data_IF_302334099509
#
_entry.id   IF_302334099509
#
_cell.length_a   1.000
_cell.length_b   1.000
_cell.length_c   1.000
_cell.angle_alpha   90.00
_cell.angle_beta   90.00
_cell.angle_gamma   90.00
#
_symmetry.space_group_name_H-M   'P 1'
#
loop_
_entity.id
_entity.type
_entity.pdbx_description
1 polymer ?
#
# COMPACT_ATOMS: atom_id res chain seq x y z
N UNK A 1 9.38 15.40 -23.36
CA UNK A 1 9.50 14.01 -22.67
C UNK A 1 9.48 14.05 -20.85
N UNK A 2 8.58 13.32 -20.19
CA UNK A 2 7.63 13.44 -18.99
C UNK A 2 8.77 13.66 -18.10
N UNK A 3 8.71 14.12 -16.76
CA UNK A 3 9.38 14.56 -15.52
C UNK A 3 8.43 14.27 -14.30
N UNK A 4 8.77 12.67 -14.17
CA UNK A 4 7.92 12.45 -12.98
C UNK A 4 8.85 12.35 -11.46
N UNK A 5 8.00 12.47 -10.42
CA UNK A 5 8.50 12.85 -9.01
C UNK A 5 8.10 12.05 -7.96
N UNK A 6 8.45 10.78 -7.45
CA UNK A 6 8.17 10.44 -6.37
C UNK A 6 8.68 10.57 -5.48
N UNK A 7 7.47 11.25 -4.40
CA UNK A 7 8.30 11.35 -3.21
C UNK A 7 7.65 10.23 -2.01
N UNK A 8 8.20 10.01 -1.15
CA UNK A 8 8.53 8.91 -0.03
C UNK A 8 8.97 9.24 1.31
N UNK A 9 7.86 9.35 2.84
CA UNK A 9 8.38 9.83 3.88
C UNK A 9 9.47 8.75 4.57
N UNK A 10 9.93 9.29 5.07
CA UNK A 10 11.25 8.58 5.91
C UNK A 10 10.75 8.04 7.02
N UNK A 11 10.20 6.67 7.29
CA UNK A 11 9.88 6.29 8.39
C UNK A 11 8.81 6.49 8.93
N UNK A 12 7.66 6.72 8.20
CA UNK A 12 6.38 8.03 8.26
C UNK A 12 5.72 8.14 9.65
N UNK A 13 5.06 6.77 10.30
CA UNK A 13 4.46 7.16 11.56
C UNK A 13 5.49 7.15 12.85
N UNK A 14 6.60 6.94 11.86
CA UNK A 14 7.68 6.38 12.93
C UNK A 14 8.33 8.09 13.69
N UNK A 15 8.55 8.35 12.61
CA UNK A 15 9.01 10.27 12.17
C UNK A 15 8.21 10.92 13.15
N UNK A 16 6.68 10.93 12.84
CA UNK A 16 5.49 11.32 13.44
C UNK A 16 5.74 11.74 14.89
N UNK A 17 5.50 10.28 15.54
CA UNK A 17 6.14 9.91 17.04
C UNK A 17 6.97 10.52 17.14
N UNK A 18 8.36 10.62 16.94
CA UNK A 18 9.63 11.30 17.13
C UNK A 18 9.71 12.43 17.41
N UNK A 19 8.91 13.44 16.17
CA UNK A 19 8.80 14.67 16.20
C UNK A 19 8.02 14.86 17.21
N UNK A 20 6.78 14.33 17.53
CA UNK A 20 5.64 14.63 19.12
C UNK A 20 6.39 14.59 20.05
N UNK A 21 6.92 13.61 19.87
CA UNK A 21 7.74 12.98 21.66
C UNK A 21 9.60 12.94 21.17
N UNK A 22 10.29 14.14 21.21
CA UNK A 22 11.72 13.83 21.49
C UNK A 22 12.50 12.85 21.82
N UNK A 23 11.99 12.44 22.86
CA UNK A 23 12.83 11.59 23.72
C UNK A 23 12.37 9.80 23.18
N UNK A 24 12.03 9.48 21.74
CA UNK A 24 11.90 8.40 21.35
C UNK A 24 12.64 8.09 20.36
N UNK A 25 13.47 9.54 19.52
CA UNK A 25 14.38 10.36 18.60
C UNK A 25 15.34 8.74 18.67
N UNK A 26 16.31 8.35 19.40
CA UNK A 26 17.53 7.52 19.72
C UNK A 26 17.79 5.97 20.25
N UNK A 27 15.91 6.32 20.34
CA UNK A 27 15.70 4.51 20.71
C UNK A 27 14.82 3.51 19.67
N UNK A 28 15.34 2.34 19.51
CA UNK A 28 14.89 1.18 19.06
C UNK A 28 12.92 1.71 19.20
N UNK A 29 12.23 2.39 17.72
CA UNK A 29 11.01 2.20 17.79
C UNK A 29 10.42 1.62 17.19
N UNK A 30 8.96 1.03 16.92
CA UNK A 30 8.04 -0.14 15.82
C UNK A 30 6.50 0.65 16.55
N UNK A 31 5.89 0.83 15.18
CA UNK A 31 4.44 1.32 15.08
C UNK A 31 3.77 0.08 14.82
N UNK A 32 3.01 -0.81 15.96
CA UNK A 32 2.54 -1.94 15.24
C UNK A 32 1.25 -2.65 16.13
N UNK A 33 0.74 -3.85 15.72
CA UNK A 33 0.18 -4.49 17.13
C UNK A 33 0.95 -5.18 17.92
N UNK A 34 0.01 -5.38 18.99
CA UNK A 34 1.07 -6.06 19.87
C UNK A 34 1.51 -7.27 20.00
N UNK A 35 2.18 -8.14 20.43
CA UNK A 35 2.56 -9.30 20.03
C UNK A 35 1.48 -10.55 20.88
N UNK A 36 0.84 -10.42 22.19
CA UNK A 36 0.01 -11.28 22.35
C UNK A 36 -1.56 -10.91 21.49
N UNK A 37 -1.58 -9.94 20.55
CA UNK A 37 -2.82 -9.95 19.42
C UNK A 37 -2.36 -10.34 18.20
N UNK A 38 -1.10 -11.12 18.12
CA UNK A 38 -0.94 -11.98 16.99
C UNK A 38 -0.16 -10.16 15.99
N UNK A 39 -0.34 -9.20 16.11
CA UNK A 39 0.49 -8.18 15.53
C UNK A 39 1.65 -8.06 14.87
N UNK A 40 1.89 -7.17 13.81
CA UNK A 40 2.83 -7.07 12.53
C UNK A 40 2.69 -5.77 12.71
N UNK A 41 4.23 -5.53 12.72
CA UNK A 41 5.30 -4.09 12.55
C UNK A 41 4.75 -3.38 11.73
N UNK A 42 3.89 -2.06 11.47
CA UNK A 42 3.17 -1.25 10.54
C UNK A 42 5.07 -0.67 9.65
N UNK A 43 5.54 -0.11 10.57
CA UNK A 43 6.65 0.69 10.20
C UNK A 43 7.79 0.61 11.86
N UNK A 44 9.07 0.84 11.64
CA UNK A 44 9.92 1.14 12.42
C UNK A 44 10.94 2.09 12.09
N UNK A 45 11.72 2.87 13.24
CA UNK A 45 12.90 3.65 13.10
C UNK A 45 13.92 3.22 12.24
N UNK A 46 14.70 4.19 11.80
CA UNK A 46 16.47 3.44 11.82
C UNK A 46 17.08 2.52 12.87
N UNK A 47 16.93 3.06 13.88
CA UNK A 47 17.73 2.45 14.83
C UNK A 47 17.20 1.15 14.73
N UNK A 48 15.75 0.94 15.17
CA UNK A 48 15.21 -0.62 15.11
C UNK A 48 15.41 -1.05 13.81
N UNK A 49 15.68 -0.89 12.52
CA UNK A 49 16.06 -1.14 11.61
C UNK A 49 17.27 -1.80 11.36
N UNK A 50 18.40 -1.78 11.97
CA UNK A 50 19.67 -1.62 12.33
C UNK A 50 19.44 -3.01 13.19
N UNK A 51 18.67 -3.49 13.54
CA UNK A 51 18.45 -4.75 14.05
C UNK A 51 17.71 -6.16 13.13
N UNK A 52 17.51 -5.34 12.49
CA UNK A 52 16.72 -5.90 11.36
C UNK A 52 15.17 -5.71 11.49
N UNK A 53 14.85 -5.48 12.15
CA UNK A 53 13.21 -5.10 12.07
C UNK A 53 12.35 -4.30 11.16
N UNK A 54 11.17 -4.66 10.64
CA UNK A 54 11.20 -4.01 9.40
C UNK A 54 9.59 -4.25 9.12
N UNK A 55 8.92 -3.57 8.06
CA UNK A 55 7.33 -3.46 7.76
C UNK A 55 6.88 -4.86 7.48
N UNK A 56 5.85 -5.21 8.13
CA UNK A 56 4.96 -6.76 7.81
C UNK A 56 5.82 -7.57 8.43
N UNK A 57 7.30 -7.56 9.81
CA UNK A 57 7.16 -8.39 10.42
C UNK A 57 6.53 -8.75 11.66
N UNK A 58 6.62 -9.89 12.06
CA UNK A 58 5.40 -10.34 13.42
C UNK A 58 6.45 -9.42 14.06
N UNK A 59 4.99 -8.89 15.40
CA UNK A 59 5.69 -7.95 16.33
C UNK A 59 6.78 -8.78 17.37
N UNK A 60 6.21 -10.95 17.63
CA UNK A 60 6.81 -11.25 18.46
C UNK A 60 8.43 -11.71 18.07
N UNK A 61 8.44 -11.55 16.30
CA UNK A 61 10.27 -11.32 15.75
C UNK A 61 10.77 -10.62 16.07
N UNK A 62 10.07 -9.44 15.76
CA UNK A 62 11.08 -8.12 15.97
C UNK A 62 11.53 -7.98 17.45
N UNK A 63 10.83 -8.56 18.81
CA UNK A 63 11.21 -8.09 19.42
C UNK A 63 12.09 -9.02 20.22
N UNK A 64 12.01 -10.56 19.45
CA UNK A 64 13.34 -11.28 20.14
C UNK A 64 14.47 -10.60 19.26
N UNK A 65 14.38 -10.20 18.14
CA UNK A 65 15.51 -9.56 17.23
C UNK A 65 15.84 -8.22 18.19
N UNK A 66 14.97 -7.12 18.69
CA UNK A 66 15.61 -5.94 19.68
C UNK A 66 14.59 -5.92 20.32
N UNK A 67 15.05 -6.99 21.71
CA UNK A 67 14.42 -6.88 23.49
C UNK A 67 13.85 -5.81 23.41
N UNK A 68 14.52 -4.74 23.86
CA UNK A 68 13.96 -3.11 23.65
C UNK A 68 13.75 -2.58 22.95
N UNK A 69 12.90 -3.07 22.02
CA UNK A 69 12.16 -2.66 21.20
C UNK A 69 10.64 -1.59 21.76
N UNK A 70 10.59 -0.04 21.64
CA UNK A 70 9.46 0.25 22.20
C UNK A 70 8.22 0.33 20.86
N UNK A 71 7.25 -0.71 21.60
CA UNK A 71 6.04 -0.52 20.96
C UNK A 71 5.38 0.52 21.20
N UNK A 72 4.57 1.21 19.90
CA UNK A 72 3.76 2.53 19.85
C UNK A 72 2.35 1.68 19.43
N UNK A 73 0.87 2.02 19.84
CA UNK A 73 0.16 1.72 19.13
C UNK A 73 -0.11 2.88 17.76
N UNK A 74 -0.60 2.93 16.84
CA UNK A 74 -0.61 3.72 15.75
C UNK A 74 -1.59 4.70 15.94
N UNK A 75 -1.50 6.23 16.00
CA UNK A 75 -2.32 7.29 16.16
C UNK A 75 -2.75 7.82 14.71
N UNK A 76 -3.75 6.75 14.04
CA UNK A 76 -4.15 6.79 12.46
C UNK A 76 -4.66 8.14 12.01
N UNK A 77 -5.20 9.00 13.23
CA UNK A 77 -6.04 10.17 12.91
C UNK A 77 -5.04 11.43 12.53
N UNK A 78 -4.21 11.54 13.10
CA UNK A 78 -2.97 12.27 12.87
C UNK A 78 -2.02 12.14 11.81
N UNK A 79 -1.57 10.69 11.80
CA UNK A 79 -0.80 10.32 10.28
C UNK A 79 -1.49 10.76 9.27
N UNK A 80 -2.80 10.58 8.62
CA UNK A 80 -3.70 10.95 7.99
C UNK A 80 -3.86 12.58 7.72
N UNK A 81 -3.61 13.60 8.90
CA UNK A 81 -4.04 14.83 9.20
C UNK A 81 -2.70 14.77 8.38
N UNK A 82 -1.35 14.76 8.72
CA UNK A 82 -0.08 15.25 8.08
C UNK A 82 -0.04 14.52 6.90
N UNK A 83 -0.69 13.56 6.75
CA UNK A 83 -0.23 12.93 5.30
C UNK A 83 -1.25 14.43 4.34
N UNK A 84 -2.65 14.64 4.99
CA UNK A 84 -3.21 16.03 4.00
C UNK A 84 -2.15 16.93 3.82
N UNK A 85 -1.45 17.38 5.08
CA UNK A 85 -0.80 18.50 4.71
C UNK A 85 0.47 18.35 3.89
N UNK A 86 1.10 17.25 3.86
CA UNK A 86 2.12 16.81 2.67
C UNK A 86 1.53 17.20 1.25
N UNK A 87 0.40 16.65 1.21
CA UNK A 87 -0.80 16.63 -0.19
C UNK A 87 -0.98 17.91 -0.78
N UNK A 88 -1.04 19.04 0.43
CA UNK A 88 -1.26 20.78 0.20
C UNK A 88 0.47 21.23 -0.01
N UNK A 89 1.19 20.53 0.51
CA UNK A 89 2.37 21.01 -0.36
C UNK A 89 3.12 20.64 -1.58
N UNK A 90 2.23 19.18 -1.51
CA UNK A 90 2.67 18.82 -3.48
C UNK A 90 1.74 19.74 -4.29
N UNK A 91 0.02 20.23 -4.06
CA UNK A 91 -0.20 20.65 -4.65
C UNK A 91 -0.02 22.88 -5.04
N UNK A 92 0.94 22.88 -4.16
CA UNK A 92 1.92 24.55 -4.49
C UNK A 92 2.75 24.10 -6.35
N UNK A 93 3.34 22.93 -6.40
CA UNK A 93 4.41 22.66 -7.31
C UNK A 93 3.34 22.17 -8.79
N UNK A 94 2.39 20.88 -8.45
CA UNK A 94 1.29 20.45 -9.69
C UNK A 94 0.23 20.09 -9.20
N UNK A 95 -1.18 20.14 -10.06
CA UNK A 95 -2.38 19.67 -10.34
C UNK A 95 -2.31 18.14 -10.16
N UNK A 96 -1.32 17.55 -11.21
CA UNK A 96 -1.12 15.80 -11.48
C UNK A 96 0.25 15.44 -10.23
N UNK A 97 -0.89 15.12 -9.20
CA UNK A 97 -0.78 14.67 -8.12
C UNK A 97 -1.46 12.69 -7.69
N UNK A 98 -0.63 11.37 -7.89
CA UNK A 98 -1.38 10.57 -7.16
C UNK A 98 -0.81 9.71 -6.40
N UNK A 99 -1.46 9.79 -5.07
CA UNK A 99 -1.12 9.48 -4.18
C UNK A 99 -1.75 7.38 -4.05
N UNK A 100 -0.35 7.15 -3.30
CA UNK A 100 -0.59 5.57 -3.56
C UNK A 100 -0.64 5.11 -2.02
N UNK A 101 -0.23 5.78 -1.03
CA UNK A 101 -0.55 5.66 0.26
C UNK A 101 -0.67 6.96 1.30
N UNK A 102 -0.67 6.92 2.41
CA UNK A 102 -0.52 8.21 3.10
C UNK A 102 1.02 9.04 2.73
N UNK A 103 1.97 7.80 2.87
CA UNK A 103 3.42 8.73 2.57
C UNK A 103 4.00 8.78 1.64
N UNK A 104 3.32 8.37 0.43
CA UNK A 104 3.99 8.33 -1.05
C UNK A 104 2.65 9.11 -1.99
N UNK A 105 3.53 9.77 -2.81
CA UNK A 105 3.12 10.21 -4.22
C UNK A 105 3.64 9.92 -5.69
N UNK A 106 3.41 9.82 -6.28
CA UNK A 106 3.30 10.74 -7.96
C UNK A 106 3.61 12.24 -8.15
N UNK A 107 4.06 12.54 -8.47
CA UNK A 107 3.71 13.72 -9.63
C UNK A 107 4.46 14.10 -10.47
N UNK A 108 3.85 14.24 -11.08
CA UNK A 108 3.94 14.76 -12.47
C UNK A 108 4.58 16.43 -13.09
N UNK A 109 5.79 17.06 -13.56
CA UNK A 109 6.06 18.32 -13.34
C UNK A 109 6.47 18.44 -14.77
N UNK A 110 6.36 17.65 -16.01
CA UNK A 110 6.79 17.84 -17.22
C UNK A 110 5.98 19.10 -17.57
N UNK A 111 5.20 19.86 -17.16
CA UNK A 111 4.85 21.24 -17.54
C UNK A 111 5.23 22.34 -16.65
N UNK A 112 5.78 21.88 -15.43
CA UNK A 112 5.84 22.89 -14.30
C UNK A 112 7.14 24.03 -14.93
N UNK A 113 6.69 25.20 -14.18
CA UNK A 113 7.81 26.47 -14.99
C UNK A 113 8.87 26.53 -13.72
N UNK A 114 7.80 25.76 -12.78
CA UNK A 114 8.77 26.49 -11.35
C UNK A 114 10.28 25.74 -10.86
N UNK A 115 10.96 26.36 -9.82
CA UNK A 115 12.49 26.14 -10.26
C UNK A 115 12.73 25.64 -12.00
N UNK A 116 12.83 26.85 -12.65
CA UNK A 116 13.05 26.51 -13.93
C UNK A 116 12.82 25.45 -15.15
N UNK A 117 11.40 24.37 -14.80
CA UNK A 117 11.11 23.55 -14.88
C UNK A 117 12.31 22.54 -14.48
N UNK A 118 12.98 22.67 -13.34
CA UNK A 118 13.92 21.09 -12.97
C UNK A 118 13.32 20.45 -11.83
N UNK A 119 13.05 19.62 -12.51
CA UNK A 119 12.46 18.51 -11.35
C UNK A 119 13.14 17.81 -10.65
N UNK A 120 14.52 18.07 -10.51
CA UNK A 120 15.94 18.01 -9.19
C UNK A 120 15.47 19.10 -8.31
N UNK A 121 15.24 19.98 -8.46
CA UNK A 121 15.24 21.18 -8.33
C UNK A 121 13.47 21.14 -7.21
N UNK A 122 12.69 20.88 -7.73
CA UNK A 122 11.47 21.06 -7.25
C UNK A 122 11.10 19.87 -6.33
N UNK A 123 12.23 18.55 -6.60
CA UNK A 123 11.96 17.81 -5.45
C UNK A 123 13.00 18.13 -4.31
N UNK A 124 13.70 18.63 -4.69
CA UNK A 124 14.98 19.61 -3.43
C UNK A 124 14.02 20.16 -2.76
N UNK A 125 13.00 21.20 -3.53
CA UNK A 125 12.28 22.48 -2.89
C UNK A 125 11.25 21.76 -1.83
N UNK A 126 10.40 20.48 -2.40
CA UNK A 126 9.49 19.90 -1.54
C UNK A 126 10.13 19.17 -0.54
N UNK A 127 11.01 18.62 -0.64
CA UNK A 127 11.38 18.52 0.45
C UNK A 127 12.05 18.74 1.09
N UNK A 128 12.41 20.20 1.11
CA UNK A 128 12.67 21.47 2.27
C UNK A 128 11.68 21.92 2.73
N UNK A 129 10.59 21.83 2.22
CA UNK A 129 9.15 22.57 2.61
C UNK A 129 8.62 21.76 3.69
N UNK A 130 8.77 20.12 2.94
CA UNK A 130 8.54 19.35 4.18
C UNK A 130 9.03 19.04 5.67
N UNK A 131 10.74 19.33 5.17
CA UNK A 131 11.49 19.33 6.65
C UNK A 131 10.98 20.93 7.76
N UNK A 132 10.68 22.04 7.15
CA UNK A 132 10.03 23.42 7.22
C UNK A 132 9.16 23.49 8.07
N UNK A 133 8.06 23.19 7.33
CA UNK A 133 6.84 22.94 7.83
C UNK A 133 6.47 22.02 8.82
N UNK A 134 6.58 20.93 8.82
CA UNK A 134 6.31 19.99 8.77
C UNK A 134 6.77 18.95 10.26
N UNK A 135 8.58 19.65 10.33
CA UNK A 135 9.49 19.08 10.68
C UNK A 135 9.77 17.22 10.67
N UNK A 136 9.43 16.91 9.47
CA UNK A 136 9.65 15.29 8.79
C UNK A 136 10.64 15.51 7.46
N UNK A 137 11.35 14.35 7.46
CA UNK A 137 11.90 14.11 6.22
C UNK A 137 11.15 13.05 5.20
N UNK A 138 11.57 13.90 4.35
CA UNK A 138 11.23 12.65 3.11
C UNK A 138 12.41 12.29 1.81
N UNK A 139 12.28 11.56 1.15
CA UNK A 139 12.99 10.76 0.03
C UNK A 139 12.42 11.49 -1.03
N UNK A 140 13.56 11.43 -2.24
CA UNK A 140 12.53 11.69 -3.23
C UNK A 140 13.20 11.09 -4.96
N UNK A 141 12.38 10.76 -5.08
CA UNK A 141 13.23 10.22 -6.57
C UNK A 141 12.69 10.61 -8.26
N UNK A 142 13.23 10.95 -9.09
CA UNK A 142 12.97 11.69 -10.42
C UNK A 142 13.44 10.41 -11.51
N UNK A 143 12.44 10.55 -12.55
CA UNK A 143 12.95 9.48 -13.91
C UNK A 143 11.79 10.23 -15.01
N UNK A 144 11.82 9.68 -15.77
CA UNK A 144 10.89 9.78 -17.08
C UNK A 144 9.81 9.35 -16.70
N UNK A 145 9.29 8.02 -16.04
CA UNK A 145 8.50 6.94 -15.63
C UNK A 145 8.23 6.79 -14.68
N UNK A 146 6.94 6.61 -13.96
CA UNK A 146 6.82 6.01 -12.83
C UNK A 146 7.40 5.12 -12.17
N UNK A 147 7.37 4.33 -12.46
CA UNK A 147 8.24 3.23 -11.89
C UNK A 147 9.76 2.83 -11.55
N UNK A 148 10.82 3.70 -11.99
CA UNK A 148 11.67 4.40 -11.77
C UNK A 148 11.99 5.30 -11.27
N UNK A 149 10.83 6.35 -11.06
CA UNK A 149 11.39 7.08 -10.09
C UNK A 149 10.88 6.56 -8.74
N UNK A 150 9.90 5.62 -8.96
CA UNK A 150 9.73 4.99 -7.41
C UNK A 150 11.01 4.20 -6.87
N UNK A 151 11.83 3.53 -7.65
CA UNK A 151 12.93 3.11 -7.99
C UNK A 151 14.24 3.94 -7.59
N UNK A 152 14.18 5.13 -8.24
CA UNK A 152 15.16 6.12 -7.37
C UNK A 152 15.24 6.63 -6.15
N UNK A 153 13.72 6.55 -5.37
CA UNK A 153 13.54 7.16 -4.06
C UNK A 153 14.13 6.56 -3.20
N UNK A 154 14.28 5.19 -3.30
CA UNK A 154 15.22 4.14 -2.36
C UNK A 154 16.44 4.70 -2.36
N UNK A 155 17.32 5.03 -3.64
CA UNK A 155 18.51 4.74 -3.73
C UNK A 155 19.07 5.50 -2.78
N UNK A 156 18.95 6.72 -2.35
CA UNK A 156 19.35 7.82 -1.24
C UNK A 156 18.85 7.91 -0.18
N UNK A 157 17.72 6.95 0.43
CA UNK A 157 17.10 7.22 1.66
C UNK A 157 18.19 7.02 2.70
N UNK A 158 17.91 7.59 4.17
CA UNK A 158 16.78 8.60 4.59
C UNK A 158 17.59 9.94 3.69
N UNK A 159 16.31 11.19 3.68
CA UNK A 159 16.57 11.99 3.24
C UNK A 159 17.45 12.71 2.26
N UNK A 160 17.05 12.00 1.06
CA UNK A 160 17.81 12.15 -0.07
C UNK A 160 17.52 11.81 -1.21
N UNK A 161 17.31 12.23 -2.12
CA UNK A 161 17.09 11.56 -3.78
C UNK A 161 17.95 11.43 -4.46
N UNK A 162 17.64 10.90 -5.48
CA UNK A 162 18.36 10.49 -6.93
C UNK A 162 17.44 10.67 -8.11
N UNK A 163 18.66 10.96 -9.11
CA UNK A 163 17.39 11.21 -10.50
C UNK A 163 18.15 10.63 -11.79
N UNK A 164 17.28 9.38 -11.90
CA UNK A 164 17.53 9.02 -13.18
C UNK A 164 17.22 9.91 -14.55
N UNK A 165 18.41 10.52 -15.74
CA UNK A 165 18.29 11.16 -16.33
C UNK A 165 17.93 10.44 -17.75
N UNK A 166 17.30 10.64 -19.06
CA UNK A 166 17.07 9.73 -20.10
C UNK A 166 18.30 9.11 -20.72
N UNK A 167 19.59 9.50 -20.94
CA UNK A 167 20.65 9.46 -21.02
C UNK A 167 21.65 7.74 -20.12
N UNK A 168 20.99 8.16 -18.78
CA UNK A 168 21.01 7.01 -18.04
C UNK A 168 20.18 5.83 -17.61
N UNK A 169 19.19 6.08 -18.45
CA UNK A 169 18.23 5.00 -17.74
C UNK A 169 18.36 3.61 -18.70
N UNK A 170 19.04 3.41 -19.29
CA UNK A 170 19.14 2.29 -20.43
C UNK A 170 20.04 1.45 -19.25
N UNK A 171 21.17 2.29 -18.62
CA UNK A 171 22.32 1.32 -17.95
C UNK A 171 21.63 1.32 -16.55
N UNK A 172 20.87 2.09 -15.94
CA UNK A 172 20.45 1.39 -14.81
C UNK A 172 19.54 0.54 -14.80
N UNK A 173 18.48 0.11 -15.92
CA UNK A 173 17.75 -0.92 -16.14
C UNK A 173 18.68 -2.04 -16.24
N UNK A 174 19.58 -2.05 -16.86
CA UNK A 174 20.52 -3.35 -16.97
C UNK A 174 20.61 -4.01 -16.04
N UNK A 175 21.15 -3.08 -14.53
CA UNK A 175 21.70 -3.43 -14.01
C UNK A 175 20.52 -3.78 -12.35
N UNK A 176 19.82 -3.06 -13.04
CA UNK A 176 18.56 -3.06 -12.06
C UNK A 176 18.16 -4.54 -11.49
N UNK A 177 18.35 -5.03 -9.83
CA UNK A 177 17.33 -6.26 -9.76
C UNK A 177 16.07 -6.45 -10.30
N UNK A 178 15.47 -7.25 -10.08
CA UNK A 178 13.64 -7.52 -10.67
C UNK A 178 12.85 -7.10 -9.50
N UNK A 179 13.93 -7.71 -8.26
CA UNK A 179 13.19 -7.38 -6.87
C UNK A 179 12.67 -6.15 -6.90
N UNK A 180 13.47 -5.16 -7.16
CA UNK A 180 13.32 -3.89 -6.94
C UNK A 180 11.75 -3.33 -7.72
N UNK A 181 11.48 -4.09 -8.33
CA UNK A 181 10.83 -3.75 -9.61
C UNK A 181 9.31 -3.79 -9.05
N UNK A 182 8.26 -2.44 -8.74
CA UNK A 182 6.98 -2.28 -7.95
C UNK A 182 6.28 -3.44 -8.94
N UNK A 183 6.12 -4.90 -7.85
CA UNK A 183 5.30 -5.85 -8.34
C UNK A 183 5.69 -6.48 -8.24
N UNK A 184 7.23 -6.71 -7.98
CA UNK A 184 7.78 -7.71 -7.90
C UNK A 184 8.18 -8.57 -6.66
N UNK A 185 7.00 -9.04 -6.40
CA UNK A 185 7.20 -9.44 -4.86
C UNK A 185 8.39 -10.98 -4.52
N UNK A 186 8.38 -10.96 -3.16
CA UNK A 186 9.08 -12.56 -2.80
C UNK A 186 9.47 -13.64 -3.50
N UNK A 187 7.65 -13.60 -3.19
CA UNK A 187 7.32 -14.75 -4.48
C UNK A 187 7.47 -15.00 -6.01
N UNK A 188 7.09 -13.98 -6.92
CA UNK A 188 7.88 -14.01 -7.75
C UNK A 188 9.15 -13.56 -8.07
N UNK A 189 9.94 -12.87 -7.57
CA UNK A 189 11.29 -13.07 -7.53
C UNK A 189 11.82 -14.13 -7.20
N UNK A 190 11.10 -15.00 -6.59
CA UNK A 190 11.98 -16.65 -6.34
C UNK A 190 11.61 -17.38 -7.33
N UNK A 191 10.20 -17.49 -8.02
CA UNK A 191 10.26 -17.95 -9.58
C UNK A 191 11.03 -17.02 -10.45
N UNK A 192 11.63 -15.97 -10.66
CA UNK A 192 12.14 -15.64 -11.86
C UNK A 192 13.36 -16.40 -11.81
N UNK A 193 14.34 -16.35 -10.09
CA UNK A 193 15.48 -16.86 -9.79
C UNK A 193 15.56 -18.32 -10.22
N UNK A 194 14.90 -19.16 -9.94
CA UNK A 194 13.93 -20.27 -10.32
C UNK A 194 14.61 -20.62 -12.27
N UNK A 195 14.21 -19.75 -12.81
CA UNK A 195 14.64 -19.81 -13.95
C UNK A 195 15.92 -19.08 -14.97
N UNK A 196 16.85 -18.46 -13.53
CA UNK A 196 18.22 -17.98 -13.72
C UNK A 196 17.87 -16.29 -14.49
N UNK A 197 16.86 -15.85 -13.92
CA UNK A 197 16.52 -14.05 -14.36
C UNK A 197 16.83 -13.57 -12.41
N UNK A 198 17.84 -12.41 -12.61
CA UNK A 198 18.02 -11.57 -11.59
C UNK A 198 18.02 -10.10 -12.12
N UNK A 199 18.19 -9.97 -12.99
CA UNK A 199 18.34 -8.30 -13.24
C UNK A 199 17.52 -8.08 -14.68
N UNK A 200 16.89 -6.56 -14.70
CA UNK A 200 16.38 -7.11 -16.04
C UNK A 200 17.12 -7.19 -17.54
N UNK A 201 18.69 -6.65 -17.18
CA UNK A 201 19.25 -7.67 -18.50
C UNK A 201 19.04 -8.97 -18.82
N UNK A 202 18.66 -9.76 -18.05
CA UNK A 202 18.55 -11.15 -17.97
C UNK A 202 17.14 -11.36 -18.55
N UNK A 203 16.05 -10.58 -18.29
CA UNK A 203 14.64 -10.71 -18.67
C UNK A 203 15.00 -10.11 -20.65
N UNK A 204 15.70 -9.18 -20.46
CA UNK A 204 15.83 -8.68 -21.89
C UNK A 204 16.26 -9.53 -23.27
N UNK A 205 17.07 -10.87 -22.31
CA UNK A 205 17.99 -11.53 -22.83
C UNK A 205 16.87 -12.63 -23.26
N UNK A 206 15.70 -12.76 -22.36
CA UNK A 206 14.59 -13.71 -22.49
C UNK A 206 13.50 -13.89 -23.47
N UNK A 207 12.88 -15.43 -23.85
CA UNK A 207 12.13 -15.25 -24.67
C UNK A 207 10.67 -14.50 -23.92
N UNK A 208 10.12 -13.77 -24.96
CA UNK A 208 8.84 -12.85 -24.50
C UNK A 208 7.58 -14.01 -24.22
N UNK A 209 7.39 -14.86 -25.63
CA UNK A 209 6.04 -15.88 -25.23
C UNK A 209 6.72 -16.86 -24.08
N UNK A 210 7.98 -17.21 -24.19
CA UNK A 210 7.88 -18.06 -22.29
C UNK A 210 7.74 -16.91 -21.41
N UNK A 211 7.90 -16.07 -20.94
CA UNK A 211 7.92 -15.28 -19.64
C UNK A 211 6.02 -14.86 -19.96
N UNK A 212 5.40 -14.60 -21.39
CA UNK A 212 3.71 -14.72 -21.25
C UNK A 212 3.13 -16.25 -20.63
N UNK A 213 4.00 -17.57 -21.14
CA UNK A 213 3.63 -18.82 -20.60
C UNK A 213 3.54 -18.61 -19.17
N UNK A 214 4.41 -18.04 -18.31
CA UNK A 214 4.68 -18.70 -17.33
C UNK A 214 4.23 -17.24 -15.88
N UNK A 215 3.87 -16.11 -16.80
CA UNK A 215 3.47 -15.07 -15.57
C UNK A 215 2.43 -13.84 -16.47
N UNK A 216 1.74 -14.60 -17.44
CA UNK A 216 0.47 -14.26 -18.00
C UNK A 216 0.51 -12.47 -18.71
N UNK A 217 -0.36 -11.68 -17.82
CA UNK A 217 -0.60 -10.75 -18.00
C UNK A 217 0.91 -9.56 -17.15
N UNK A 218 1.28 -10.51 -16.25
CA UNK A 218 2.46 -10.19 -15.35
C UNK A 218 3.77 -10.23 -16.61
N UNK A 219 4.15 -11.42 -16.93
CA UNK A 219 4.79 -11.21 -17.89
C UNK A 219 5.14 -9.88 -19.08
N UNK A 220 4.01 -9.94 -19.64
CA UNK A 220 4.21 -7.99 -20.11
C UNK A 220 4.31 -6.99 -19.51
N UNK A 221 4.05 -6.71 -18.52
CA UNK A 221 4.43 -6.10 -18.08
C UNK A 221 6.09 -6.06 -17.45
N UNK A 222 6.25 -6.89 -16.89
CA UNK A 222 7.91 -7.38 -16.32
C UNK A 222 8.67 -7.34 -17.82
N UNK A 223 8.62 -7.48 -18.61
CA UNK A 223 9.04 -7.12 -20.13
C UNK A 223 9.27 -5.87 -20.47
N UNK A 224 8.21 -5.02 -20.43
CA UNK A 224 8.21 -3.63 -20.59
C UNK A 224 8.77 -3.06 -19.74
N UNK A 225 8.58 -3.17 -18.43
CA UNK A 225 9.29 -2.64 -17.44
C UNK A 225 11.36 -2.42 -17.51
N UNK A 226 11.52 -3.71 -17.86
CA UNK A 226 13.00 -3.94 -18.33
C UNK A 226 13.42 -3.58 -19.57
N UNK A 227 12.55 -3.38 -20.41
CA UNK A 227 12.89 -2.28 -21.49
C UNK A 227 12.65 -0.58 -21.74
N UNK A 228 12.37 -0.59 -20.23
CA UNK A 228 12.07 0.87 -19.82
C UNK A 228 10.85 1.57 -20.54
N UNK A 229 9.77 0.62 -20.82
CA UNK A 229 8.62 0.82 -21.08
C UNK A 229 7.39 1.04 -20.05
N UNK A 230 6.72 2.37 -19.68
CA UNK A 230 5.73 2.82 -18.71
C UNK A 230 5.17 3.68 -18.94
N UNK A 231 3.65 3.10 -19.74
CA UNK A 231 3.01 4.43 -20.74
C UNK A 231 2.33 5.01 -19.44
N UNK A 232 1.57 4.14 -18.39
CA UNK A 232 1.14 5.29 -17.23
C UNK A 232 1.29 6.42 -17.29
N UNK A 233 0.43 7.08 -16.99
CA UNK A 233 0.38 8.39 -16.47
C UNK A 233 0.10 8.72 -15.30
N UNK A 234 0.64 9.73 -14.72
CA UNK A 234 0.10 10.01 -13.06
C UNK A 234 -1.49 10.43 -13.44
N UNK A 235 -1.96 9.88 -12.24
CA UNK A 235 -3.66 9.89 -12.83
C UNK A 235 -3.86 10.51 -11.07
N UNK A 236 -4.72 11.70 -11.14
CA UNK A 236 -5.04 12.06 -9.73
C UNK A 236 -6.38 11.79 -9.14
N UNK A 237 -7.49 11.63 -10.12
CA UNK A 237 -8.48 11.06 -10.16
C UNK A 237 -8.66 9.09 -9.54
N UNK A 238 -7.91 9.18 -8.97
CA UNK A 238 -8.45 7.83 -8.12
C UNK A 238 -9.32 7.14 -7.30
N UNK A 239 -10.31 6.49 -7.71
CA UNK A 239 -11.44 6.47 -7.18
C UNK A 239 -11.61 5.24 -6.16
N UNK A 240 -11.76 5.04 -4.92
CA UNK A 240 -11.82 3.87 -4.23
C UNK A 240 -12.88 3.07 -4.85
N UNK A 241 -12.61 1.78 -4.79
CA UNK A 241 -13.12 0.93 -5.17
C UNK A 241 -14.22 -0.30 -4.33
N UNK A 242 -13.15 -0.08 -2.78
CA UNK A 242 -14.22 -1.14 -1.96
C UNK A 242 -13.98 -0.51 -0.59
N UNK A 243 -14.46 -0.98 0.43
CA UNK A 243 -14.15 -0.85 1.62
C UNK A 243 -14.37 -2.10 2.29
N UNK A 244 -13.85 -2.10 3.31
CA UNK A 244 -13.74 -3.67 4.69
C UNK A 244 -13.17 -3.00 5.65
N UNK A 245 -13.68 -4.16 6.46
CA UNK A 245 -13.32 -4.28 8.01
C UNK A 245 -13.12 -5.76 8.13
N UNK A 246 -11.63 -5.92 8.81
CA UNK A 246 -11.19 -7.25 9.05
C UNK A 246 -10.75 -7.28 10.36
N UNK A 247 -10.50 -8.05 11.29
CA UNK A 247 -10.11 -8.08 12.80
C UNK A 247 -9.15 -9.83 12.83
N UNK A 248 -7.64 -9.66 13.33
CA UNK A 248 -7.44 -10.85 13.33
C UNK A 248 -7.41 -10.60 14.73
N UNK A 249 -7.89 -11.98 15.38
CA UNK A 249 -8.15 -12.18 17.28
C UNK A 249 -6.62 -13.01 17.33
N UNK A 250 -6.88 -12.56 18.79
CA UNK A 250 -5.60 -12.98 19.42
C UNK A 250 -5.78 -14.48 19.70
N UNK A 251 -6.77 -15.15 19.95
CA UNK A 251 -6.76 -16.49 19.81
C UNK A 251 -7.81 -16.57 18.89
N UNK A 252 -7.67 -18.29 18.45
CA UNK A 252 -8.44 -18.53 17.33
C UNK A 252 -10.20 -18.57 17.55
N UNK A 253 -10.89 -18.62 17.40
CA UNK A 253 -12.47 -19.09 17.75
C UNK A 253 -12.73 -20.38 17.11
N UNK A 254 -13.93 -21.46 17.85
CA UNK A 254 -13.93 -22.47 17.41
C UNK A 254 -15.48 -22.46 17.12
N UNK A 255 -16.32 -21.81 18.02
CA UNK A 255 -17.77 -21.78 17.61
C UNK A 255 -18.65 -20.65 17.03
N UNK A 256 -19.88 -20.76 16.61
CA UNK A 256 -20.33 -19.56 15.76
C UNK A 256 -20.58 -18.52 16.05
N UNK A 257 -21.44 -18.58 17.62
CA UNK A 257 -21.50 -17.58 18.46
C UNK A 257 -20.62 -16.72 18.86
N UNK A 258 -19.16 -17.04 18.81
CA UNK A 258 -17.85 -16.40 18.64
C UNK A 258 -17.75 -15.13 17.31
N UNK A 259 -17.72 -16.17 15.91
CA UNK A 259 -17.90 -15.72 15.01
C UNK A 259 -19.38 -14.46 14.51
N UNK A 260 -20.22 -14.81 15.04
CA UNK A 260 -21.62 -13.99 14.89
C UNK A 260 -21.27 -12.51 15.53
N UNK A 261 -20.99 -12.33 16.94
CA UNK A 261 -20.73 -12.03 17.96
C UNK A 261 -19.63 -10.91 16.94
N UNK A 262 -18.41 -11.08 16.64
CA UNK A 262 -17.84 -9.95 15.52
C UNK A 262 -17.99 -9.79 14.29
N UNK A 263 -18.85 -10.02 13.84
CA UNK A 263 -19.85 -9.77 12.62
C UNK A 263 -20.54 -8.65 12.97
N UNK A 264 -21.16 -8.66 14.14
CA UNK A 264 -22.02 -7.31 14.46
C UNK A 264 -21.37 -6.57 15.12
N UNK A 265 -19.69 -6.72 15.59
CA UNK A 265 -19.29 -5.31 15.64
C UNK A 265 -18.27 -4.88 14.52
N UNK A 266 -18.07 -5.95 13.72
CA UNK A 266 -17.24 -5.39 12.45
C UNK A 266 -18.28 -4.38 11.17
N UNK A 267 -19.52 -4.85 11.31
CA UNK A 267 -20.83 -4.41 10.26
C UNK A 267 -21.12 -2.75 10.98
N UNK A 268 -21.05 -2.63 12.75
CA UNK A 268 -20.90 -0.94 12.95
C UNK A 268 -20.11 -0.45 12.36
N UNK A 269 -18.77 -0.78 12.47
CA UNK A 269 -17.50 0.26 11.78
C UNK A 269 -17.46 0.17 10.44
N UNK A 270 -18.03 -1.07 9.44
CA UNK A 270 -18.28 -1.15 8.42
C UNK A 270 -19.26 -0.12 8.03
N UNK A 271 -20.13 0.24 8.44
CA UNK A 271 -21.48 1.04 7.94
C UNK A 271 -20.69 2.33 8.36
N UNK A 272 -19.90 2.63 9.54
CA UNK A 272 -19.66 4.28 9.76
C UNK A 272 -18.59 4.62 8.81
N UNK A 273 -17.94 3.38 8.15
CA UNK A 273 -17.06 4.02 6.84
C UNK A 273 -17.09 3.83 5.29
N UNK A 274 -18.44 3.52 5.67
CA UNK A 274 -19.43 3.37 4.07
C UNK A 274 -20.13 4.77 4.15
N UNK A 275 -20.48 4.72 4.86
CA UNK A 275 -21.29 6.31 5.23
C UNK A 275 -20.28 7.73 4.46
N UNK A 276 -19.19 7.13 5.24
CA UNK A 276 -18.06 8.64 4.91
C UNK A 276 -18.16 8.78 3.31
N UNK A 277 -18.16 7.93 1.95
CA UNK A 277 -17.91 7.63 0.74
C UNK A 277 -19.37 7.60 -0.03
N UNK A 278 -20.09 6.85 0.93
CA UNK A 278 -21.72 6.28 0.47
C UNK A 278 -22.97 6.71 1.39
N UNK A 279 -23.40 8.07 1.52
CA UNK A 279 -24.29 8.45 2.67
C UNK A 279 -25.53 7.32 2.46
N UNK A 280 -25.93 6.99 1.55
CA UNK A 280 -27.19 6.22 0.91
C UNK A 280 -27.07 4.66 1.15
N UNK A 281 -25.94 4.34 1.73
CA UNK A 281 -24.64 2.86 1.95
C UNK A 281 -24.79 1.85 0.56
N UNK A 282 -25.52 2.82 -1.16
CA UNK A 282 -26.00 1.75 -1.86
C UNK A 282 -24.32 1.08 -2.90
N UNK A 283 -23.98 0.05 -2.87
CA UNK A 283 -22.99 -0.78 -3.01
C UNK A 283 -23.29 -1.87 -4.31
N UNK A 284 -22.32 -2.67 -4.86
CA UNK A 284 -22.25 -3.56 -6.05
C UNK A 284 -22.57 -4.82 -5.60
N UNK A 285 -21.84 -5.16 -4.43
CA UNK A 285 -21.83 -6.52 -3.83
C UNK A 285 -21.51 -6.45 -2.33
N UNK A 286 -21.60 -7.39 -1.43
CA UNK A 286 -21.10 -6.95 0.07
C UNK A 286 -20.46 -9.04 -0.27
N UNK A 287 -19.95 -9.34 1.18
CA UNK A 287 -19.17 -10.01 1.24
C UNK A 287 -18.89 -10.44 2.85
N UNK A 288 -18.28 -11.56 3.25
CA UNK A 288 -17.51 -12.00 4.14
C UNK A 288 -16.14 -12.74 3.87
N UNK A 289 -14.84 -12.63 5.02
CA UNK A 289 -13.65 -12.92 4.60
C UNK A 289 -13.66 -13.68 6.37
N UNK A 290 -13.34 -15.25 6.01
CA UNK A 290 -12.29 -16.26 6.77
C UNK A 290 -11.35 -16.14 6.85
N UNK A 291 -10.40 -16.24 8.15
CA UNK A 291 -8.79 -16.99 7.89
C UNK A 291 -8.84 -17.85 8.95
N UNK A 292 -8.45 -19.00 8.31
CA UNK A 292 -8.36 -20.17 9.47
C UNK A 292 -6.47 -20.15 10.30
N UNK A 293 -6.83 -21.07 11.16
CA UNK A 293 -5.47 -21.19 11.91
C UNK A 293 -3.97 -21.68 11.37
N UNK A 294 -4.79 -22.44 9.82
CA UNK A 294 -3.32 -22.60 8.66
C UNK A 294 -3.08 -21.64 7.84
N UNK A 295 -3.83 -20.55 7.83
CA UNK A 295 -3.30 -19.22 7.03
C UNK A 295 -4.45 -19.21 5.83
N UNK A 296 -5.00 -20.42 5.02
CA UNK A 296 -5.62 -20.57 4.76
C UNK A 296 -6.84 -19.03 4.88
N UNK A 297 -7.33 -18.59 3.88
CA UNK A 297 -8.48 -17.48 3.81
C UNK A 297 -8.74 -17.92 3.01
N UNK A 298 -10.39 -17.33 3.16
CA UNK A 298 -11.84 -17.50 1.74
C UNK A 298 -12.58 -16.38 1.86
N UNK A 299 -12.67 -15.99 0.80
CA UNK A 299 -13.92 -14.98 0.72
C UNK A 299 -14.80 -15.72 -0.09
N UNK A 300 -16.38 -14.82 0.34
CA UNK A 300 -17.52 -15.31 -0.12
C UNK A 300 -17.99 -14.22 0.10
N UNK A 301 -18.53 -13.54 -1.33
CA UNK A 301 -19.32 -12.58 -1.89
C UNK A 301 -20.56 -12.76 -3.12
N UNK A 302 -21.35 -11.32 -3.17
CA UNK A 302 -22.54 -11.75 -4.11
C UNK A 302 -22.78 -10.50 -4.40
N UNK A 303 -23.63 -10.32 -5.69
CA UNK A 303 -24.33 -8.81 -5.91
C UNK A 303 -25.69 -8.52 -5.02
N UNK A 304 -25.33 -7.32 -4.33
CA UNK A 304 -26.23 -7.06 -2.92
C UNK A 304 -26.49 -5.38 -3.06
N UNK A 305 -27.47 -5.11 -3.28
CA UNK A 305 -27.92 -3.33 -3.69
C UNK A 305 -27.52 -2.30 -2.45
N UNK A 306 -27.37 -2.37 -1.42
CA UNK A 306 -27.54 -1.74 -0.43
C UNK A 306 -27.09 -2.58 0.62
N UNK A 307 -25.72 -2.21 1.96
CA UNK A 307 -25.28 -2.95 2.69
C UNK A 307 -26.02 -3.64 3.87
N UNK A 308 -25.85 -4.79 4.24
CA UNK A 308 -27.52 -5.23 4.87
C UNK A 308 -26.92 -6.34 6.21
N UNK A 309 -26.81 -5.93 7.09
CA UNK A 309 -26.38 -7.00 8.11
C UNK A 309 -26.86 -8.78 8.38
N UNK A 310 -27.93 -8.28 8.37
CA UNK A 310 -28.51 -9.69 8.39
C UNK A 310 -28.02 -10.55 7.10
N UNK A 311 -28.01 -10.27 5.82
CA UNK A 311 -27.60 -10.93 4.82
C UNK A 311 -25.98 -11.15 4.86
N UNK A 312 -25.25 -10.52 5.46
CA UNK A 312 -23.26 -10.61 5.67
C UNK A 312 -23.63 -12.29 6.74
N UNK A 313 -24.65 -11.81 8.19
CA UNK A 313 -24.31 -12.88 8.80
C UNK A 313 -24.58 -14.27 8.57
N UNK A 314 -25.93 -14.24 7.34
CA UNK A 314 -25.96 -15.82 6.66
C UNK A 314 -25.06 -16.02 5.79
N UNK A 315 -24.38 -15.44 5.35
CA UNK A 315 -23.15 -15.54 4.29
C UNK A 315 -22.11 -15.93 5.49
N UNK A 316 -21.89 -15.51 6.39
CA UNK A 316 -20.92 -15.72 7.44
C UNK A 316 -20.96 -17.36 7.84
N UNK A 317 -22.36 -17.31 8.13
CA UNK A 317 -22.78 -18.96 8.88
C UNK A 317 -22.60 -19.86 7.25
N UNK A 318 -23.13 -19.53 6.26
CA UNK A 318 -22.52 -20.48 5.40
C UNK A 318 -21.20 -20.47 5.03
N UNK A 319 -20.37 -19.97 5.11
CA UNK A 319 -18.94 -20.01 5.14
C UNK A 319 -18.41 -20.34 6.41
N UNK A 320 -18.87 -20.06 7.70
CA UNK A 320 -18.42 -20.63 8.52
C UNK A 320 -18.79 -22.23 8.45
N UNK A 321 -19.81 -23.02 8.14
CA UNK A 321 -20.48 -24.25 7.76
C UNK A 321 -19.60 -24.95 6.54
N UNK A 322 -19.31 -24.23 5.65
CA UNK A 322 -18.92 -25.46 4.26
C UNK A 322 -17.53 -25.46 4.42
N UNK A 323 -16.75 -24.64 4.66
CA UNK A 323 -15.59 -24.04 4.58
C UNK A 323 -14.34 -24.01 5.66
N UNK A 324 -14.86 -24.22 6.95
CA UNK A 324 -14.46 -24.31 7.85
C UNK A 324 -13.55 -25.51 8.34
N UNK A 325 -14.21 -26.33 7.61
CA UNK A 325 -14.57 -27.62 8.73
C UNK A 325 -14.18 -27.85 9.89
N UNK A 326 -12.82 -28.48 10.43
CA UNK A 326 -12.40 -28.25 12.16
C UNK A 326 -11.40 -27.30 12.69
N UNK A 327 -10.90 -26.17 11.33
CA UNK A 327 -10.31 -25.53 11.63
C UNK A 327 -10.25 -24.52 12.49
N UNK A 328 -9.99 -23.47 13.23
CA UNK A 328 -10.22 -22.40 14.27
C UNK A 328 -9.75 -21.44 13.01
N UNK A 329 -10.58 -20.55 13.43
CA UNK A 329 -11.25 -19.22 12.92
C UNK A 329 -9.88 -17.85 13.13
N UNK A 330 -9.29 -17.69 12.26
CA UNK A 330 -8.47 -16.75 13.31
C UNK A 330 -8.84 -14.88 12.78
N UNK A 331 -9.05 -15.02 11.66
CA UNK A 331 -9.55 -13.31 11.53
C UNK A 331 -11.18 -13.18 10.62
N UNK A 332 -11.60 -12.71 10.81
CA UNK A 332 -12.99 -12.48 10.01
C UNK A 332 -13.24 -11.08 9.92
N UNK A 333 -13.82 -10.81 8.49
CA UNK A 333 -13.65 -9.73 7.85
C UNK A 333 -15.27 -9.34 7.11
N UNK A 334 -15.78 -8.80 6.90
CA UNK A 334 -16.54 -8.05 6.05
C UNK A 334 -16.33 -6.82 5.26
N UNK A 335 -16.43 -6.97 3.90
CA UNK A 335 -16.15 -6.16 2.45
C UNK A 335 -17.34 -5.59 1.55
N UNK A 336 -17.32 -4.52 1.44
CA UNK A 336 -18.53 -4.32 0.20
C UNK A 336 -17.78 -3.64 -1.05
N UNK A 337 -18.02 -3.90 -2.56
CA UNK A 337 -17.25 -3.54 -3.33
C UNK A 337 -18.37 -2.43 -3.88
N UNK A 338 -18.15 -1.18 -4.26
CA UNK A 338 -18.61 -0.07 -4.44
C UNK A 338 -19.13 -0.06 -6.02
N UNK A 339 -20.15 0.93 -6.13
CA UNK A 339 -20.59 1.05 -7.74
C UNK A 339 -19.89 1.61 -8.44
N UNK A 340 -19.42 1.23 -9.71
CA UNK A 340 -18.59 1.68 -10.77
C UNK A 340 -19.38 3.39 -10.94
N UNK A 341 -19.06 4.43 -10.80
CA UNK A 341 -20.06 6.01 -11.43
C UNK A 341 -20.25 5.67 -12.94
N UNK A 342 -19.68 4.92 -13.84
CA UNK A 342 -20.27 5.11 -15.13
C UNK A 342 -21.49 4.15 -15.41
N UNK A 343 -21.67 3.12 -14.07
CA UNK A 343 -22.67 2.70 -13.90
C UNK A 343 -24.08 2.88 -13.20
N UNK A 344 -23.52 3.57 -12.49
CA UNK A 344 -24.53 4.34 -11.88
C UNK A 344 -25.17 6.03 -12.44
N UNK A 345 -24.37 6.21 -13.49
CA UNK A 345 -25.32 7.10 -14.64
C UNK A 345 -25.85 6.19 -15.15
N UNK A 346 -25.69 5.28 -15.68
CA UNK A 346 -26.51 5.10 -16.69
C UNK A 346 -28.01 4.35 -16.19
N UNK A 347 -27.87 4.12 -14.94
CA UNK A 347 -28.84 3.83 -13.95
C UNK A 347 -30.19 5.16 -14.15
N UNK A 348 -29.42 6.25 -14.19
CA UNK A 348 -30.02 7.16 -13.77
C UNK A 348 -31.27 7.57 -15.45
N UNK A 349 -30.57 7.21 -16.57
CA UNK A 349 -31.09 7.31 -17.84
C UNK A 349 -32.02 6.52 -18.11
N UNK A 350 -32.37 5.57 -17.49
CA UNK A 350 -33.69 4.80 -17.73
C UNK A 350 -34.62 4.96 -17.51
N UNK A 351 -35.18 6.32 -16.31
CA UNK A 351 -36.11 6.86 -15.74
C UNK A 351 -36.90 7.37 -16.65
N UNK A 352 -37.11 7.78 -18.20
CA UNK A 352 -37.65 8.99 -19.19
C UNK A 352 -38.83 7.98 -19.45
#
# INVERSE_FOLDING_TARGET
MRKIIHVDMDCFYAAIEMRDNPRLRDIPLAIGGSADRRGVISTANYPARRYGVHSAMATATALRLCPQLKLLPGRMAVYKATSRLIRDIFSRYTTLIEPLSLDEAYLDVTDSPLCNGSATLIAQDIRQTIANELQLTASAGVAPIKFLAKVASEQNKPNGQFVITPNNMDAFLLALPLAKIPGVGKVTAKRLEEKGLHTCADVRQYDLAELLRQFGKFGRVLWERCHGIDERTVSPDRLRKSVGVEKTLAADIHHWHECEGLVEQLYQELELRLRRVKPDLHIARQGVKLKFDDFCQTTQEHVWPELNKQDLLRLARQTWEERRQTRGVRLVGLHVTLLDPQMERQLLLNLE
#
